data_IF_417259760029
#
_entry.id   IF_417259760029
#
_cell.length_a   1.000
_cell.length_b   1.000
_cell.length_c   1.000
_cell.angle_alpha   90.00
_cell.angle_beta   90.00
_cell.angle_gamma   90.00
#
_symmetry.space_group_name_H-M   'P 1'
#
loop_
_entity.id
_entity.type
_entity.pdbx_description
1 polymer ?
#
# COMPACT_ATOMS: atom_id res chain seq x y z
N UNK A 1 12.66 2.86 34.00
CA UNK A 1 11.22 3.45 33.55
C UNK A 1 11.04 2.42 32.09
N UNK A 2 10.05 1.84 32.67
CA UNK A 2 9.49 1.04 31.23
C UNK A 2 8.01 2.27 30.61
N UNK A 3 8.38 2.64 29.88
CA UNK A 3 7.30 3.68 29.08
C UNK A 3 6.60 2.94 28.22
N UNK A 4 4.96 2.46 29.48
CA UNK A 4 4.01 1.76 28.79
C UNK A 4 3.40 2.50 27.25
N UNK A 5 4.22 1.72 26.36
CA UNK A 5 3.12 2.55 25.06
C UNK A 5 2.33 2.06 24.70
N UNK A 6 1.27 3.46 24.59
CA UNK A 6 0.20 3.10 24.52
C UNK A 6 -0.38 1.96 23.25
N UNK A 7 -1.31 1.21 23.12
CA UNK A 7 -1.24 0.20 22.18
C UNK A 7 -1.85 1.54 20.83
N UNK A 8 -1.74 1.30 19.66
CA UNK A 8 -2.26 2.27 18.63
C UNK A 8 -3.96 1.88 18.94
N UNK A 9 -4.60 2.91 18.39
CA UNK A 9 -6.13 2.49 18.43
C UNK A 9 -6.56 1.18 17.88
N UNK A 10 -6.87 -0.09 17.84
CA UNK A 10 -7.39 -1.35 17.46
C UNK A 10 -8.92 -0.97 17.21
N UNK A 11 -9.19 0.32 17.40
CA UNK A 11 -10.61 0.66 17.38
C UNK A 11 -11.97 0.45 16.69
N UNK A 12 -12.53 -0.68 16.34
CA UNK A 12 -13.47 -0.87 15.88
C UNK A 12 -14.36 0.54 15.36
N UNK A 13 -14.67 1.67 15.71
CA UNK A 13 -15.76 2.75 15.61
C UNK A 13 -14.36 3.46 14.51
N UNK A 14 -13.71 2.92 14.19
CA UNK A 14 -12.75 3.79 12.92
C UNK A 14 -13.07 3.55 11.99
N UNK A 15 -14.19 2.23 11.64
CA UNK A 15 -14.98 2.58 10.04
C UNK A 15 -16.84 2.71 10.72
N UNK A 16 -17.18 3.49 10.10
CA UNK A 16 -18.42 4.06 10.65
C UNK A 16 -19.31 2.90 10.19
N UNK A 17 -20.31 2.43 11.25
CA UNK A 17 -21.26 1.91 11.07
C UNK A 17 -21.31 0.56 10.64
N UNK A 18 -20.28 0.00 10.62
CA UNK A 18 -20.14 -1.63 10.34
C UNK A 18 -18.94 -2.66 11.32
N UNK A 19 -19.12 -3.92 11.53
CA UNK A 19 -18.27 -4.59 12.35
C UNK A 19 -17.18 -4.92 11.75
N UNK A 20 -15.59 -4.56 12.16
CA UNK A 20 -14.57 -5.04 12.41
C UNK A 20 -13.84 -5.76 13.08
N UNK A 21 -13.63 -6.98 12.59
CA UNK A 21 -12.04 -7.91 13.39
C UNK A 21 -11.00 -7.21 13.24
N UNK A 22 -10.40 -6.98 14.39
CA UNK A 22 -8.59 -6.93 14.21
C UNK A 22 -8.58 -8.21 15.26
N UNK A 23 -7.58 -8.61 14.19
CA UNK A 23 -6.63 -10.02 14.75
C UNK A 23 -5.16 -10.21 14.42
N UNK A 24 -4.58 -11.12 14.11
CA UNK A 24 -3.38 -11.58 13.92
C UNK A 24 -3.69 -12.73 13.17
N UNK A 25 -2.57 -12.59 12.34
CA UNK A 25 -1.96 -13.92 10.92
C UNK A 25 -0.79 -13.96 11.06
N UNK A 26 0.17 -15.39 11.39
CA UNK A 26 1.23 -15.98 11.16
C UNK A 26 1.35 -16.20 9.66
N UNK A 27 1.92 -15.56 9.10
CA UNK A 27 2.45 -15.50 7.53
C UNK A 27 3.64 -15.53 6.92
N UNK A 28 4.26 -16.13 6.47
CA UNK A 28 5.88 -15.72 5.82
C UNK A 28 6.85 -15.75 6.82
N UNK A 29 6.63 -16.60 7.84
CA UNK A 29 7.83 -16.09 9.29
C UNK A 29 7.34 -15.08 10.32
N UNK A 30 6.48 -13.77 9.83
CA UNK A 30 6.02 -12.63 10.50
C UNK A 30 4.50 -12.84 10.83
N UNK A 31 4.52 -12.16 11.97
CA UNK A 31 3.05 -12.14 12.44
C UNK A 31 2.73 -11.04 11.93
N UNK A 32 1.51 -10.61 10.79
CA UNK A 32 0.50 -9.35 10.45
C UNK A 32 -0.62 -8.89 11.63
N UNK A 33 -0.74 -7.77 11.75
CA UNK A 33 -2.26 -7.43 12.03
C UNK A 33 -2.75 -7.16 10.74
N UNK A 34 -4.25 -7.82 11.20
CA UNK A 34 -5.00 -8.11 9.95
C UNK A 34 -6.17 -7.06 10.36
N UNK A 35 -7.27 -6.16 9.43
CA UNK A 35 -8.44 -5.58 9.48
C UNK A 35 -9.66 -6.79 8.82
N UNK A 36 -10.48 -7.25 9.56
CA UNK A 36 -11.37 -8.24 8.61
C UNK A 36 -12.60 -7.41 8.58
N UNK A 37 -13.28 -7.50 7.68
CA UNK A 37 -15.00 -6.53 7.47
C UNK A 37 -15.97 -8.07 6.52
N UNK A 38 -17.09 -8.05 6.40
CA UNK A 38 -17.62 -8.82 5.75
C UNK A 38 -17.69 -10.42 5.99
N UNK A 39 -18.70 -11.04 5.08
CA UNK A 39 -19.10 -12.29 5.23
C UNK A 39 -18.19 -12.82 4.87
N UNK A 40 -17.15 -14.03 5.73
CA UNK A 40 -16.25 -14.79 5.65
C UNK A 40 -16.04 -15.59 4.44
N UNK A 41 -17.40 -15.49 4.23
CA UNK A 41 -17.97 -16.87 2.91
C UNK A 41 -17.97 -16.00 1.22
N UNK A 42 -17.69 -14.64 1.49
CA UNK A 42 -17.84 -13.59 0.02
C UNK A 42 -16.63 -13.82 -0.31
N UNK A 43 -16.38 -13.18 -1.52
CA UNK A 43 -15.37 -13.08 -2.41
C UNK A 43 -14.15 -11.91 -1.33
N UNK A 44 -13.16 -12.71 -2.15
CA UNK A 44 -12.18 -12.01 -1.04
C UNK A 44 -11.81 -10.89 -1.77
N UNK A 45 -11.28 -9.78 -0.94
CA UNK A 45 -10.65 -8.33 -1.24
C UNK A 45 -9.47 -8.26 -0.55
N UNK A 46 -7.93 -8.09 -0.88
CA UNK A 46 -7.19 -7.69 -0.32
C UNK A 46 -6.62 -6.26 -0.65
N UNK A 47 -6.64 -5.57 0.55
CA UNK A 47 -6.29 -4.13 0.53
C UNK A 47 -4.53 -3.96 0.61
N UNK A 48 -4.08 -3.28 0.36
CA UNK A 48 -2.57 -3.25 0.15
C UNK A 48 -2.16 -1.80 0.83
N UNK A 49 -1.81 -1.26 1.28
CA UNK A 49 -1.59 0.45 1.64
C UNK A 49 -0.01 0.50 1.29
N UNK A 50 0.27 1.65 1.31
CA UNK A 50 1.90 2.21 1.04
C UNK A 50 2.55 2.46 2.10
N UNK A 51 3.60 3.52 1.72
CA UNK A 51 4.45 4.53 2.97
C UNK A 51 3.96 6.05 2.91
N UNK A 52 3.76 6.29 4.02
CA UNK A 52 4.06 5.96 5.12
C UNK A 52 2.76 5.71 6.38
N UNK A 53 1.79 5.32 5.33
CA UNK A 53 0.23 4.27 5.68
C UNK A 53 0.43 3.31 6.72
N UNK A 54 -0.72 3.02 7.04
CA UNK A 54 -1.06 1.71 7.54
C UNK A 54 -2.76 1.00 7.43
N UNK A 55 -3.43 -0.07 7.78
CA UNK A 55 -4.64 -0.63 7.21
C UNK A 55 -5.69 0.71 7.01
N UNK A 56 -5.80 1.70 8.38
CA UNK A 56 -6.65 2.65 8.21
C UNK A 56 -6.50 3.65 7.47
N UNK A 57 -5.71 3.60 6.16
CA UNK A 57 -5.96 4.49 5.01
C UNK A 57 -6.92 3.87 4.34
N UNK A 58 -7.27 2.81 4.17
CA UNK A 58 -8.36 2.01 3.67
C UNK A 58 -9.56 2.22 3.86
N UNK A 59 -10.10 3.15 5.15
CA UNK A 59 -11.08 3.13 6.17
C UNK A 59 -12.17 3.52 5.27
N UNK A 60 -12.39 4.03 4.36
CA UNK A 60 -13.24 4.70 3.42
C UNK A 60 -13.88 3.68 2.21
N UNK A 61 -13.25 2.78 1.78
CA UNK A 61 -12.85 2.08 1.52
C UNK A 61 -13.98 0.59 1.34
N UNK A 62 -13.29 0.19 3.02
CA UNK A 62 -13.91 -1.45 3.68
C UNK A 62 -15.67 -1.33 3.57
N UNK A 63 -16.43 -0.08 4.23
CA UNK A 63 -17.58 -0.37 3.80
C UNK A 63 -18.24 -0.21 2.39
N UNK A 64 -18.14 0.56 1.70
CA UNK A 64 -18.39 0.06 0.26
C UNK A 64 -18.01 -1.12 -0.24
N UNK A 65 -17.55 -1.47 -0.01
CA UNK A 65 -16.87 -3.07 -0.18
C UNK A 65 -17.52 -4.27 0.31
N UNK A 66 -17.78 -4.32 1.76
CA UNK A 66 -18.60 -4.39 2.17
C UNK A 66 -19.99 -4.86 1.86
N UNK A 67 -20.63 -3.41 1.82
CA UNK A 67 -21.92 -3.55 1.65
C UNK A 67 -22.42 -4.13 -0.01
N UNK A 68 -21.59 -3.83 -0.91
CA UNK A 68 -21.20 -4.52 -2.16
C UNK A 68 -21.25 -6.31 -2.01
N UNK A 69 -20.55 -6.67 -0.63
CA UNK A 69 -21.25 -8.23 -0.42
C UNK A 69 -19.67 -8.55 -0.96
N UNK A 70 -18.69 -8.30 -0.60
CA UNK A 70 -17.21 -8.81 -0.27
C UNK A 70 -16.82 -8.83 0.88
N UNK A 71 -15.42 -9.81 1.15
CA UNK A 71 -14.71 -10.18 2.14
C UNK A 71 -13.59 -9.38 2.17
N UNK A 72 -13.40 -8.10 2.93
CA UNK A 72 -12.61 -7.28 2.97
C UNK A 72 -11.28 -8.04 4.07
N UNK A 73 -10.13 -7.91 3.56
CA UNK A 73 -9.06 -8.11 4.60
C UNK A 73 -7.87 -7.10 4.21
N UNK A 74 -7.71 -6.43 5.51
CA UNK A 74 -6.79 -5.02 5.15
C UNK A 74 -5.53 -5.07 5.97
N UNK A 75 -4.11 -5.88 5.40
CA UNK A 75 -3.16 -5.75 6.66
C UNK A 75 -2.49 -5.21 6.69
N UNK A 76 -1.75 -4.55 8.43
CA UNK A 76 -0.91 -3.58 8.26
C UNK A 76 0.83 -4.57 7.76
N UNK A 77 1.26 -4.42 6.63
CA UNK A 77 2.22 -5.24 6.03
C UNK A 77 3.58 -4.95 6.90
N UNK A 78 4.18 -6.00 6.66
CA UNK A 78 5.16 -6.00 7.89
C UNK A 78 6.21 -4.67 7.92
N UNK A 79 7.03 -4.49 9.56
CA UNK A 79 7.30 -3.45 9.52
C UNK A 79 6.33 -2.30 9.94
N UNK A 80 4.88 -2.19 9.50
CA UNK A 80 3.92 -0.87 9.70
C UNK A 80 3.10 -1.54 11.17
N UNK A 81 2.85 -0.73 11.76
CA UNK A 81 1.63 -0.39 12.76
C UNK A 81 1.76 -1.41 13.72
N UNK A 82 0.95 -2.43 13.96
CA UNK A 82 1.33 -3.52 14.78
C UNK A 82 1.79 -4.86 14.26
N UNK A 83 2.13 -4.79 13.05
CA UNK A 83 2.55 -6.13 12.54
C UNK A 83 4.42 -6.07 12.74
N UNK A 84 4.70 -7.44 13.16
CA UNK A 84 6.35 -7.86 13.34
C UNK A 84 7.27 -6.88 12.35
N UNK A 85 7.81 -6.34 12.91
CA UNK A 85 9.14 -5.77 12.09
C UNK A 85 10.67 -6.46 11.99
N UNK A 86 10.44 -7.60 11.09
CA UNK A 86 11.65 -8.17 11.19
C UNK A 86 12.99 -7.42 10.94
N UNK A 87 14.44 -7.83 11.23
CA UNK A 87 15.62 -7.37 10.82
C UNK A 87 16.21 -7.55 10.05
N UNK A 88 16.83 -6.32 9.28
CA UNK A 88 17.45 -6.60 8.51
C UNK A 88 16.84 -6.47 7.14
N UNK A 89 17.60 -5.91 6.30
CA UNK A 89 16.96 -5.38 4.64
C UNK A 89 16.43 -5.94 4.06
N UNK A 90 16.78 -7.50 3.65
CA UNK A 90 16.39 -8.54 2.55
C UNK A 90 15.26 -9.02 3.56
N UNK A 91 14.72 -8.79 4.36
CA UNK A 91 13.80 -9.33 4.85
C UNK A 91 12.17 -8.64 4.71
N UNK A 92 13.10 -7.79 3.22
CA UNK A 92 11.66 -6.31 3.08
C UNK A 92 11.77 -6.40 1.94
N UNK A 93 12.45 -7.48 1.01
CA UNK A 93 12.61 -7.61 -0.66
C UNK A 93 11.02 -7.80 -0.65
N UNK A 94 10.58 -7.37 -2.02
CA UNK A 94 9.31 -7.73 -3.02
C UNK A 94 9.31 -8.92 -2.86
N UNK A 95 9.81 -10.19 -2.89
CA UNK A 95 9.88 -11.90 -3.36
C UNK A 95 8.98 -11.74 -1.35
N UNK A 96 9.30 -10.99 -0.15
CA UNK A 96 9.18 -11.35 0.98
C UNK A 96 7.90 -10.87 1.31
N UNK A 97 7.15 -9.70 0.86
CA UNK A 97 6.25 -8.46 0.87
C UNK A 97 4.96 -9.73 0.10
N UNK A 98 5.76 -10.14 -1.58
CA UNK A 98 4.95 -10.93 -1.88
C UNK A 98 4.45 -12.42 -1.16
N UNK A 99 5.16 -12.77 -0.61
CA UNK A 99 4.91 -13.99 0.22
C UNK A 99 3.83 -13.92 1.20
N UNK A 100 3.92 -12.88 1.65
CA UNK A 100 3.05 -12.13 3.33
C UNK A 100 1.78 -12.38 2.43
N UNK A 101 1.58 -11.77 1.47
CA UNK A 101 0.17 -11.42 0.98
C UNK A 101 -0.21 -12.83 0.30
N UNK A 102 0.54 -13.70 -0.09
CA UNK A 102 0.29 -14.96 -1.28
C UNK A 102 -0.12 -16.38 0.07
N UNK A 103 0.40 -15.89 1.54
CA UNK A 103 0.01 -16.77 2.41
C UNK A 103 -1.00 -15.88 3.13
N UNK A 104 -1.04 -15.23 3.52
CA UNK A 104 -2.53 -14.04 3.98
C UNK A 104 -3.99 -14.64 3.04
N UNK A 105 -3.51 -14.70 1.89
CA UNK A 105 -4.75 -15.31 1.30
C UNK A 105 -5.24 -16.78 1.44
N UNK A 106 -3.84 -17.58 1.38
CA UNK A 106 -4.14 -19.29 1.75
C UNK A 106 -5.04 -19.07 3.69
N UNK A 107 -4.34 -18.01 4.38
CA UNK A 107 -5.24 -18.22 5.40
C UNK A 107 -6.30 -17.73 5.81
N UNK A 108 -6.80 -16.84 4.67
CA UNK A 108 -8.23 -16.69 4.24
C UNK A 108 -9.32 -17.93 3.77
N UNK A 109 -8.68 -19.25 4.18
CA UNK A 109 -8.94 -20.63 2.51
C UNK A 109 -9.08 -20.07 1.34
N UNK A 110 -8.30 -19.44 0.98
CA UNK A 110 -8.91 -19.24 -0.58
C UNK A 110 -7.89 -19.28 -1.35
N UNK A 111 -8.38 -19.82 -2.87
CA UNK A 111 -7.20 -19.56 -3.44
C UNK A 111 -7.02 -19.10 -4.51
N UNK A 112 -7.56 -18.00 -4.47
CA UNK A 112 -7.14 -16.61 -5.35
C UNK A 112 -8.17 -15.51 -4.36
N UNK A 113 -7.50 -14.29 -4.63
CA UNK A 113 -8.29 -13.32 -4.17
C UNK A 113 -8.36 -11.68 -5.32
N UNK A 114 -9.33 -10.77 -4.89
CA UNK A 114 -8.94 -9.49 -5.68
C UNK A 114 -8.04 -8.82 -4.96
N UNK A 115 -7.45 -8.35 -5.60
CA UNK A 115 -6.25 -7.30 -5.01
C UNK A 115 -5.66 -6.15 -5.80
N UNK A 116 -5.89 -5.00 -4.24
CA UNK A 116 -5.94 -3.83 -4.46
C UNK A 116 -4.52 -3.21 -4.05
N UNK A 117 -4.07 -2.49 -4.70
CA UNK A 117 -2.50 -1.91 -3.36
C UNK A 117 -1.89 -0.19 -4.01
N UNK A 118 -2.12 0.38 -2.89
CA UNK A 118 -1.85 1.75 -3.34
C UNK A 118 0.02 1.92 -2.78
N UNK A 119 0.70 2.90 -3.65
CA UNK A 119 1.92 3.27 -3.75
C UNK A 119 3.05 2.04 -3.23
N UNK A 120 3.72 1.33 -2.47
CA UNK A 120 4.06 0.04 -2.37
C UNK A 120 3.55 -0.98 -2.29
N UNK A 121 2.38 -0.99 -1.89
CA UNK A 121 0.80 -1.83 -1.70
C UNK A 121 0.97 -2.32 -3.10
N UNK A 122 0.91 -1.34 -4.28
CA UNK A 122 0.81 -1.71 -5.37
C UNK A 122 1.86 -2.09 -6.20
N UNK A 123 3.24 -1.52 -5.82
CA UNK A 123 3.82 -2.67 -6.35
C UNK A 123 4.08 -4.31 -5.70
N UNK A 124 3.56 -4.49 -4.03
CA UNK A 124 3.63 -5.69 -4.02
C UNK A 124 2.49 -6.69 -5.08
N UNK A 125 1.26 -5.61 -5.29
CA UNK A 125 0.10 -6.48 -5.71
C UNK A 125 0.39 -6.72 -7.42
N UNK A 126 1.27 -5.51 -7.92
CA UNK A 126 2.38 -5.92 -9.09
C UNK A 126 2.93 -7.26 -9.16
N UNK A 127 3.34 -7.45 -8.36
CA UNK A 127 4.76 -8.19 -8.06
C UNK A 127 4.05 -9.77 -7.53
N UNK A 128 2.75 -9.43 -6.69
CA UNK A 128 1.86 -10.84 -6.71
C UNK A 128 0.78 -11.40 -8.35
N UNK A 129 0.82 -10.44 -9.00
CA UNK A 129 0.55 -10.45 -10.10
C UNK A 129 1.23 -11.40 -10.80
N UNK A 130 2.34 -10.88 -11.08
CA UNK A 130 3.70 -10.85 -12.30
C UNK A 130 4.22 -12.50 -11.95
N UNK A 131 4.18 -12.39 -10.34
CA UNK A 131 4.98 -14.05 -9.81
C UNK A 131 4.34 -15.07 -9.19
N UNK A 132 2.79 -14.93 -8.91
CA UNK A 132 1.48 -16.06 -8.54
C UNK A 132 0.44 -15.63 -9.63
N UNK A 133 0.48 -15.61 -10.01
CA UNK A 133 -1.09 -15.23 -11.02
C UNK A 133 -2.23 -15.60 -11.06
N UNK A 134 -2.03 -17.22 -10.44
CA UNK A 134 -3.32 -17.79 -10.62
C UNK A 134 -3.73 -17.43 -8.91
N UNK A 135 -3.08 -16.71 -7.92
CA UNK A 135 -3.38 -16.01 -6.62
C UNK A 135 -4.11 -14.59 -6.91
N UNK A 136 -4.59 -14.21 -8.03
CA UNK A 136 -4.92 -12.94 -8.20
C UNK A 136 -6.18 -12.88 -9.50
N UNK A 137 -7.57 -12.72 -8.89
CA UNK A 137 -8.67 -13.00 -10.05
C UNK A 137 -8.56 -11.38 -10.49
N UNK A 138 -8.93 -10.15 -9.91
CA UNK A 138 -8.38 -8.65 -10.21
C UNK A 138 -7.87 -7.90 -9.50
N UNK A 139 -7.44 -7.35 -10.32
CA UNK A 139 -5.77 -6.52 -10.24
C UNK A 139 -6.68 -4.52 -10.06
N UNK A 140 -6.75 -4.19 -9.08
CA UNK A 140 -6.32 -2.50 -8.67
C UNK A 140 -5.56 -1.85 -8.16
N UNK A 141 -5.00 -1.00 -9.11
CA UNK A 141 -3.69 -0.25 -9.00
C UNK A 141 -4.17 1.02 -8.16
N UNK A 142 -3.14 2.01 -7.69
CA UNK A 142 -3.29 3.10 -7.11
C UNK A 142 -2.17 4.26 -6.93
N UNK A 143 -2.07 4.95 -8.15
CA UNK A 143 -0.80 5.81 -7.98
C UNK A 143 0.88 5.06 -7.66
N UNK A 144 0.26 3.87 -8.23
CA UNK A 144 2.10 3.16 -8.92
C UNK A 144 1.46 2.42 -10.09
N UNK A 145 2.67 3.17 -10.97
CA UNK A 145 2.49 2.39 -12.28
C UNK A 145 3.77 0.62 -12.37
N UNK A 146 3.39 0.19 -13.48
CA UNK A 146 3.78 -1.33 -13.74
C UNK A 146 5.49 -1.07 -13.81
N UNK A 147 6.13 -2.00 -12.24
CA UNK A 147 7.69 -2.60 -12.52
C UNK A 147 8.73 -2.43 -13.58
N UNK A 148 7.89 -2.59 -14.56
CA UNK A 148 9.20 -1.99 -16.09
C UNK A 148 9.18 -0.53 -16.13
N UNK A 149 7.81 -0.48 -16.33
CA UNK A 149 7.21 1.37 -16.66
C UNK A 149 8.18 2.15 -15.47
N UNK A 150 7.90 1.71 -14.20
CA UNK A 150 9.20 2.81 -13.32
C UNK A 150 10.48 2.77 -13.72
N UNK A 151 10.95 1.47 -13.67
CA UNK A 151 12.53 1.66 -14.06
C UNK A 151 13.17 2.41 -15.69
N UNK A 152 11.92 1.83 -16.43
CA UNK A 152 12.31 2.63 -17.64
C UNK A 152 12.47 4.63 -17.49
N UNK A 153 11.30 4.54 -16.85
CA UNK A 153 10.92 5.83 -16.79
C UNK A 153 12.15 6.36 -15.59
N UNK A 154 12.51 6.00 -14.62
CA UNK A 154 13.71 6.62 -13.89
C UNK A 154 15.01 6.80 -14.62
N UNK A 155 15.35 5.91 -15.78
CA UNK A 155 16.65 6.02 -16.63
C UNK A 155 16.31 6.84 -17.67
N UNK A 156 15.19 7.35 -18.45
CA UNK A 156 14.66 7.94 -19.17
C UNK A 156 14.22 9.57 -18.91
N UNK A 157 13.45 9.92 -17.75
CA UNK A 157 13.22 10.80 -17.49
C UNK A 157 13.57 11.56 -16.59
N UNK A 158 14.11 13.01 -16.79
CA UNK A 158 15.18 13.70 -15.41
C UNK A 158 14.05 14.15 -14.63
N UNK A 159 12.82 14.70 -14.61
CA UNK A 159 11.90 14.64 -14.36
C UNK A 159 11.52 13.87 -13.31
N UNK A 160 11.31 12.38 -13.73
CA UNK A 160 10.97 11.56 -12.43
C UNK A 160 12.23 11.11 -11.24
N UNK A 161 13.67 11.25 -11.87
CA UNK A 161 14.69 11.20 -11.34
C UNK A 161 15.08 12.26 -10.68
N UNK A 162 14.28 13.48 -10.45
CA UNK A 162 14.41 14.82 -9.30
C UNK A 162 12.82 14.38 -8.33
N UNK A 163 12.01 13.19 -8.94
CA UNK A 163 10.90 13.55 -8.01
C UNK A 163 11.46 12.46 -7.25
N UNK A 164 11.92 11.54 -7.93
CA UNK A 164 12.53 10.07 -6.79
C UNK A 164 13.90 10.31 -5.64
N UNK A 165 14.46 11.80 -5.83
CA UNK A 165 15.31 11.90 -4.88
C UNK A 165 15.46 11.55 -3.86
N UNK A 166 14.31 11.08 -2.68
CA UNK A 166 13.95 10.31 -1.66
C UNK A 166 14.38 8.97 -1.60
N UNK A 167 13.95 8.28 -2.76
CA UNK A 167 14.53 6.87 -2.65
C UNK A 167 16.08 6.66 -2.50
N UNK A 168 16.93 7.95 -3.28
CA UNK A 168 18.25 7.68 -2.69
C UNK A 168 18.47 7.92 -1.52
N UNK A 169 17.94 9.35 -0.92
CA UNK A 169 18.34 9.24 0.14
C UNK A 169 17.72 8.80 0.70
N UNK A 170 17.04 7.58 1.31
CA UNK A 170 16.52 6.35 1.93
C UNK A 170 18.01 5.08 1.92
N UNK A 171 18.81 5.37 1.22
CA UNK A 171 19.50 4.17 0.84
C UNK A 171 20.81 4.96 1.94
N UNK A 172 20.99 6.35 2.41
CA UNK A 172 21.86 6.45 3.74
C UNK A 172 21.46 6.00 4.58
N UNK A 173 22.87 5.53 5.40
CA UNK A 173 22.44 4.80 6.70
C UNK A 173 22.26 5.81 7.76
N UNK A 174 21.12 5.21 8.50
CA UNK A 174 20.77 6.07 9.99
C UNK A 174 20.52 7.17 9.40
N UNK A 175 20.87 8.36 8.73
CA UNK A 175 20.31 9.65 8.42
C UNK A 175 19.10 9.85 7.82
N UNK A 176 18.25 8.87 7.35
CA UNK A 176 16.98 9.37 6.68
C UNK A 176 16.40 8.91 8.04
N UNK A 177 16.70 7.74 9.07
CA UNK A 177 15.73 7.32 10.76
C UNK A 177 16.06 8.60 10.89
N UNK A 178 16.98 8.68 11.68
CA UNK A 178 17.05 10.45 12.47
C UNK A 178 16.67 11.43 11.85
N UNK A 179 16.56 11.92 10.81
CA UNK A 179 15.62 13.39 10.42
C UNK A 179 13.72 12.95 10.37
N UNK A 180 13.60 11.57 10.01
CA UNK A 180 12.33 11.85 9.79
C UNK A 180 11.54 11.38 11.54
N UNK A 181 12.24 10.60 12.57
CA UNK A 181 11.80 10.33 13.81
C UNK A 181 12.04 11.63 14.84
N UNK A 182 12.62 12.78 14.07
CA UNK A 182 12.95 14.38 14.54
C UNK A 182 11.71 14.62 14.76
N UNK A 183 11.24 15.69 16.60
CA UNK A 183 10.29 16.35 16.82
C UNK A 183 8.85 15.26 16.91
N UNK A 184 8.88 13.91 17.01
CA UNK A 184 7.59 13.41 17.58
C UNK A 184 7.26 13.21 15.63
N UNK A 185 7.65 12.83 15.46
CA UNK A 185 8.05 12.25 13.69
C UNK A 185 7.00 13.90 12.66
N UNK A 186 7.53 14.85 12.86
CA UNK A 186 7.10 16.23 12.18
C UNK A 186 7.55 15.94 10.65
N UNK A 187 8.75 15.50 10.16
CA UNK A 187 9.15 15.80 9.18
C UNK A 187 8.23 14.30 8.24
N UNK A 188 7.85 13.49 9.00
CA UNK A 188 6.75 12.51 8.18
C UNK A 188 5.23 13.24 8.28
N UNK A 189 5.30 13.60 8.80
CA UNK A 189 3.55 14.74 8.73
C UNK A 189 3.53 15.38 7.18
N UNK A 190 5.25 16.55 7.84
CA UNK A 190 5.74 17.53 6.53
C UNK A 190 5.04 16.73 5.63
N UNK A 191 6.25 15.53 4.77
CA UNK A 191 6.00 14.88 3.82
C UNK A 191 4.64 14.04 3.51
N UNK A 192 4.05 13.93 4.73
CA UNK A 192 2.36 13.47 4.04
C UNK A 192 1.57 14.56 3.13
N UNK A 193 2.18 15.61 4.24
CA UNK A 193 1.07 16.64 3.19
C UNK A 193 1.54 17.45 2.53
N UNK A 194 3.12 17.22 2.26
CA UNK A 194 3.55 17.79 0.93
C UNK A 194 3.29 17.30 -0.60
N UNK A 195 2.87 15.73 -0.15
CA UNK A 195 2.57 14.63 -1.04
C UNK A 195 0.85 14.75 -1.12
N UNK A 196 0.10 15.35 -0.44
CA UNK A 196 -1.12 14.86 -0.77
C UNK A 196 -1.79 16.87 -0.49
N UNK A 197 -3.54 16.52 -1.38
CA UNK A 197 -3.85 17.84 -1.32
C UNK A 197 -4.20 18.47 0.16
N UNK A 198 -4.55 20.03 0.30
CA UNK A 198 -4.48 20.36 1.47
C UNK A 198 -5.86 19.70 2.02
N UNK A 199 -6.03 19.67 3.27
CA UNK A 199 -7.39 19.16 3.85
C UNK A 199 -7.77 17.40 4.08
N UNK A 200 -6.52 16.52 2.92
CA UNK A 200 -6.71 15.04 2.87
C UNK A 200 -6.93 14.82 4.11
N UNK A 201 -5.65 15.33 5.28
CA UNK A 201 -5.78 14.68 6.42
C UNK A 201 -6.09 15.32 7.53
N UNK A 202 -7.11 15.28 8.40
CA UNK A 202 -7.28 15.95 9.26
C UNK A 202 -6.03 15.70 10.52
N UNK A 203 -6.27 16.59 12.09
CA UNK A 203 -5.32 16.25 13.06
C UNK A 203 -5.43 14.73 13.54
N UNK A 204 -6.90 14.37 13.41
CA UNK A 204 -7.01 13.45 14.27
C UNK A 204 -6.64 12.20 13.06
N UNK A 205 -6.29 12.32 12.40
CA UNK A 205 -5.90 11.32 11.15
C UNK A 205 -3.79 11.30 11.57
N UNK A 206 -3.86 12.49 11.10
CA UNK A 206 -2.53 12.78 11.39
C UNK A 206 -2.13 12.15 13.20
N UNK A 207 -2.69 12.55 14.33
CA UNK A 207 -2.14 11.78 15.52
C UNK A 207 -1.97 10.07 15.32
N UNK A 208 -3.12 9.41 14.77
CA UNK A 208 -3.27 8.39 14.18
C UNK A 208 -1.81 7.58 13.50
N UNK A 209 -1.53 8.25 12.13
CA UNK A 209 -0.57 8.14 11.86
C UNK A 209 0.72 8.18 12.40
N UNK A 210 1.16 9.30 13.62
CA UNK A 210 2.15 9.31 14.22
C UNK A 210 2.07 7.92 15.22
N UNK A 211 1.00 8.04 15.92
CA UNK A 211 0.75 6.49 16.99
C UNK A 211 1.65 5.15 16.01
N UNK A 212 0.55 5.12 15.42
CA UNK A 212 1.05 4.01 14.34
C UNK A 212 2.68 4.07 13.93
N UNK A 213 3.49 5.10 13.44
CA UNK A 213 4.92 5.13 13.34
C UNK A 213 5.50 5.19 14.34
N UNK A 214 5.37 5.55 15.46
CA UNK A 214 5.75 5.56 16.76
C UNK A 214 5.40 4.20 17.72
N UNK A 215 5.08 3.13 17.07
CA UNK A 215 4.83 1.84 17.62
C UNK A 215 5.84 1.37 16.86
N UNK A 216 6.41 1.05 15.79
CA UNK A 216 7.38 0.00 14.78
C UNK A 216 8.44 0.78 14.73
N UNK A 217 8.42 2.58 14.64
CA UNK A 217 9.46 3.07 14.00
C UNK A 217 9.81 3.47 12.72
N UNK A 218 10.68 4.14 12.52
CA UNK A 218 10.66 4.70 11.14
C UNK A 218 11.72 3.47 10.39
N UNK A 219 12.87 2.96 11.21
CA UNK A 219 13.56 1.98 10.57
C UNK A 219 12.80 1.00 9.49
N UNK A 220 11.76 0.45 10.07
CA UNK A 220 11.30 -1.07 9.15
C UNK A 220 10.72 -0.51 7.75
N UNK A 221 10.03 0.91 7.85
CA UNK A 221 9.69 1.70 6.57
C UNK A 221 10.41 1.94 5.49
N UNK A 222 11.71 2.27 5.77
CA UNK A 222 13.05 2.59 5.23
C UNK A 222 13.50 1.38 4.80
N UNK A 223 13.36 0.51 5.08
CA UNK A 223 13.80 -0.83 4.88
C UNK A 223 12.85 -1.34 3.62
N UNK A 224 11.78 -1.01 3.23
CA UNK A 224 10.92 -1.08 1.86
C UNK A 224 11.88 -0.82 0.99
N UNK A 225 12.27 0.88 1.07
CA UNK A 225 13.14 1.15 0.02
C UNK A 225 14.47 0.83 -0.34
N UNK A 226 14.93 0.24 0.43
CA UNK A 226 16.48 -0.36 0.58
C UNK A 226 16.20 -2.17 -0.31
N UNK A 227 15.30 -2.90 0.36
CA UNK A 227 14.42 -3.85 -0.03
C UNK A 227 13.92 -4.03 -1.53
N UNK A 228 13.50 -2.87 -1.93
CA UNK A 228 13.08 -2.59 -3.41
C UNK A 228 14.06 -2.74 -4.36
N UNK A 229 15.35 -2.39 -3.47
CA UNK A 229 16.56 -2.02 -4.82
C UNK A 229 17.34 -3.09 -4.66
N UNK A 230 17.00 -4.41 -4.13
CA UNK A 230 17.49 -5.93 -3.82
C UNK A 230 17.01 -6.45 -4.21
N UNK A 231 15.88 -6.14 -4.68
CA UNK A 231 14.57 -7.11 -4.93
C UNK A 231 14.80 -7.89 -6.37
N UNK A 232 14.69 -8.62 -6.64
CA UNK A 232 15.00 -9.92 -8.04
C UNK A 232 13.59 -9.09 -9.15
N UNK A 233 13.96 -9.02 -10.80
CA UNK A 233 13.06 -8.70 -11.12
C UNK A 233 11.78 -9.91 -11.22
N UNK A 234 10.73 -10.09 -11.25
CA UNK A 234 9.60 -10.67 -11.73
C UNK A 234 9.90 -11.34 -12.98
N UNK A 235 9.71 -12.93 -13.05
CA UNK A 235 9.88 -13.56 -14.00
C UNK A 235 9.34 -13.53 -14.91
N UNK A 236 8.22 -12.84 -15.01
CA UNK A 236 7.03 -12.07 -15.98
C UNK A 236 7.16 -10.86 -15.73
N UNK A 237 6.95 -10.25 -17.36
CA UNK A 237 6.79 -8.53 -17.33
C UNK A 237 5.36 -8.60 -17.96
N UNK A 238 4.51 -9.22 -17.94
CA UNK A 238 2.79 -8.71 -18.79
C UNK A 238 2.03 -10.15 -17.16
N UNK A 239 1.13 -8.83 -17.09
CA UNK A 239 -0.36 -9.00 -16.43
C UNK A 239 -1.02 -9.62 -16.51
N UNK A 240 -1.57 -10.92 -16.30
CA UNK A 240 -2.89 -11.27 -17.39
C UNK A 240 -4.18 -11.23 -16.55
N UNK A 241 -4.51 -10.80 -15.05
CA UNK A 241 -5.16 -10.24 -15.05
C UNK A 241 -6.35 -9.03 -15.52
N UNK A 242 -7.55 -9.19 -15.18
CA UNK A 242 -7.83 -7.61 -15.66
C UNK A 242 -7.33 -6.46 -14.60
N UNK A 243 -7.08 -5.28 -15.25
CA UNK A 243 -6.48 -4.46 -14.28
C UNK A 243 -6.86 -3.19 -14.16
N UNK A 244 -6.94 -2.41 -13.33
CA UNK A 244 -7.66 -1.04 -13.28
C UNK A 244 -6.50 -0.23 -12.35
N UNK A 245 -5.85 0.76 -13.24
CA UNK A 245 -4.98 1.48 -12.57
C UNK A 245 -5.50 3.04 -12.30
N UNK A 246 -5.83 3.41 -10.90
CA UNK A 246 -6.28 4.98 -10.89
C UNK A 246 -5.53 6.10 -10.53
N UNK A 247 -5.07 7.23 -11.22
CA UNK A 247 -4.29 7.76 -11.25
C UNK A 247 -4.46 9.07 -10.77
N UNK A 248 -4.25 9.97 -9.73
CA UNK A 248 -4.43 10.99 -9.74
C UNK A 248 -3.07 12.00 -10.15
N UNK A 249 -3.30 12.93 -11.02
CA UNK A 249 -2.67 13.65 -11.87
C UNK A 249 -1.71 14.62 -11.34
N UNK A 250 -1.87 14.77 -10.10
CA UNK A 250 -1.17 15.98 -9.38
C UNK A 250 -0.29 15.35 -8.54
N UNK A 251 -0.21 14.40 -8.77
CA UNK A 251 0.97 13.64 -8.04
C UNK A 251 2.44 13.77 -8.11
N UNK A 252 3.05 14.30 -6.84
CA UNK A 252 4.22 15.15 -6.94
C UNK A 252 5.54 13.98 -7.07
N UNK A 253 5.19 12.64 -7.00
CA UNK A 253 6.26 11.89 -6.27
C UNK A 253 6.43 11.02 -8.30
N UNK A 254 4.97 10.75 -8.85
CA UNK A 254 5.49 9.86 -9.69
C UNK A 254 4.76 11.03 -11.08
N UNK A 255 5.19 10.51 -12.39
CA UNK A 255 4.45 11.47 -13.52
C UNK A 255 3.71 10.33 -14.00
N UNK A 256 2.42 11.32 -14.46
CA UNK A 256 1.17 10.75 -15.00
C UNK A 256 1.49 9.90 -16.38
N UNK A 257 2.07 10.50 -17.22
CA UNK A 257 2.71 9.62 -18.37
C UNK A 257 3.14 7.98 -18.28
N UNK A 258 3.25 7.81 -16.91
CA UNK A 258 3.60 6.43 -16.52
C UNK A 258 2.06 5.14 -16.74
N UNK A 259 0.91 6.27 -16.43
CA UNK A 259 0.42 5.41 -16.14
C UNK A 259 -0.58 4.34 -17.58
N UNK A 260 -0.68 5.50 -18.92
CA UNK A 260 -0.90 5.00 -19.64
C UNK A 260 0.10 3.72 -20.50
N UNK A 261 1.05 3.79 -20.23
CA UNK A 261 2.39 2.92 -20.62
C UNK A 261 2.27 1.92 -19.61
N UNK A 262 2.04 1.95 -18.73
CA UNK A 262 2.04 0.45 -18.08
C UNK A 262 0.68 -0.28 -18.07
N UNK A 263 0.17 0.28 -19.14
CA UNK A 263 -1.60 -0.90 -19.38
C UNK A 263 -0.78 -2.13 -20.89
N UNK A 264 0.48 -1.18 -21.36
CA UNK A 264 1.01 -2.13 -22.51
C UNK A 264 1.53 -3.05 -21.80
N UNK A 265 1.88 -3.26 -20.75
CA UNK A 265 2.20 -4.40 -19.40
C UNK A 265 0.96 -5.42 -19.45
N UNK A 266 -0.56 -5.08 -19.68
CA UNK A 266 -1.56 -5.83 -19.24
C UNK A 266 -2.49 -6.12 -20.36
N UNK A 267 -3.00 -7.59 -20.29
CA UNK A 267 -3.57 -8.02 -21.61
C UNK A 267 -5.11 -7.60 -21.64
N UNK A 268 -5.31 -7.08 -20.28
CA UNK A 268 -6.76 -6.30 -20.36
C UNK A 268 -6.32 -5.57 -19.03
N UNK A 269 -6.64 -4.08 -19.20
CA UNK A 269 -6.31 -3.08 -18.74
C UNK A 269 -6.89 -1.70 -18.79
N UNK A 270 -7.27 -0.84 -18.00
CA UNK A 270 -7.98 0.45 -18.35
C UNK A 270 -7.35 1.33 -17.04
N UNK A 271 -7.13 2.84 -17.21
CA UNK A 271 -6.54 3.85 -16.71
C UNK A 271 -8.26 4.57 -16.23
N UNK A 272 -8.28 4.85 -15.15
CA UNK A 272 -9.40 5.95 -14.90
C UNK A 272 -8.09 7.16 -13.79
N UNK A 273 -7.80 8.41 -14.63
CA UNK A 273 -7.21 9.44 -14.19
C UNK A 273 -8.53 10.31 -13.33
N UNK A 274 -7.75 10.98 -12.11
CA UNK A 274 -8.70 11.94 -11.50
C UNK A 274 -7.89 13.48 -11.60
N UNK A 275 -8.35 14.45 -12.15
CA UNK A 275 -7.03 15.31 -12.89
C UNK A 275 -6.51 16.39 -11.56
N UNK A 276 -7.84 16.34 -10.56
CA UNK A 276 -7.51 17.51 -8.84
C UNK A 276 -6.85 16.13 -8.04
N UNK A 277 -6.47 15.71 -8.17
CA UNK A 277 -6.24 14.10 -6.94
C UNK A 277 -4.45 14.46 -7.28
N UNK A 278 -3.95 14.41 -5.81
CA UNK A 278 -2.55 13.89 -5.71
C UNK A 278 -2.31 12.23 -5.78
N UNK A 279 -1.28 12.20 -4.70
CA UNK A 279 -0.61 10.53 -4.61
C UNK A 279 -1.50 9.82 -4.06
N UNK A 280 -2.55 10.58 -2.96
CA UNK A 280 -3.44 9.98 -2.06
C UNK A 280 -4.92 9.79 -2.65
N UNK A 281 -4.97 9.73 -3.82
CA UNK A 281 -6.42 9.28 -4.51
C UNK A 281 -7.57 9.27 -3.83
N UNK A 282 -7.01 8.11 -2.85
CA UNK A 282 -8.67 7.13 -2.34
C UNK A 282 -9.03 8.26 -1.25
N UNK A 283 -8.21 8.87 -0.56
CA UNK A 283 -8.77 9.84 0.11
C UNK A 283 -9.06 10.94 -0.64
N UNK A 284 -8.86 11.05 -1.48
CA UNK A 284 -9.42 12.60 -1.75
C UNK A 284 -10.59 12.61 -3.27
N UNK A 285 -11.04 11.14 -3.26
CA UNK A 285 -11.49 11.10 -4.50
C UNK A 285 -12.66 9.63 -4.35
N UNK A 286 -14.09 9.58 -3.80
CA UNK A 286 -14.98 9.12 -3.30
C UNK A 286 -15.45 7.87 -5.01
N UNK A 287 -14.93 8.94 -6.22
CA UNK A 287 -15.27 8.27 -7.31
C UNK A 287 -14.04 7.01 -7.79
N UNK A 288 -12.61 6.85 -7.38
CA UNK A 288 -11.65 6.04 -6.82
C UNK A 288 -12.69 4.82 -6.48
N UNK A 289 -13.42 5.19 -5.37
CA UNK A 289 -14.27 3.95 -4.57
C UNK A 289 -15.62 3.01 -5.75
N UNK A 290 -15.90 3.97 -6.33
CA UNK A 290 -16.94 3.80 -7.76
C UNK A 290 -16.01 3.03 -8.62
N UNK A 291 -15.17 3.55 -9.16
CA UNK A 291 -14.40 2.77 -9.61
C UNK A 291 -13.65 1.22 -9.64
N UNK A 292 -13.52 1.08 -8.25
CA UNK A 292 -12.69 -0.58 -7.42
C UNK A 292 -14.46 -1.39 -7.59
N UNK A 293 -15.38 -0.38 -6.83
CA UNK A 293 -16.54 -1.71 -7.01
C UNK A 293 -17.17 -1.80 -8.30
N UNK A 294 -16.76 -1.59 -9.65
CA UNK A 294 -17.24 -1.46 -11.15
C UNK A 294 -15.99 -2.58 -11.90
N UNK A 295 -14.92 -2.59 -11.16
CA UNK A 295 -14.01 -3.37 -11.43
C UNK A 295 -13.64 -4.53 -10.69
N UNK A 296 -14.59 -4.90 -9.61
CA UNK A 296 -13.95 -5.92 -9.07
C UNK A 296 -15.60 -6.61 -9.03
N UNK A 297 -16.58 -6.55 -9.13
CA UNK A 297 -17.77 -6.82 -9.76
C UNK A 297 -17.43 -7.89 -10.89
#
# INVERSE_FOLDING_TARGET
>A
MSVTRSRPDTDASLVADIEIESSSRVVNDVELHVVTAGDPDAPLVVLLHGHPDFWYGWRDQIRPLVDAGFRVVVPDQRGCNLSDAPDGIDAYRLSELVADVADLIDSEGRESAHVVGHDFGGFVAWNLALRRPSLVDRLGILNVPHPTVYRETLRSSPRQLLRSWYVWFYQLPKLPEWLLARNGMDNMVDSLELTSNPETFDQGTIDRYRAAWEHTGIRPRIHWYRGFRRSERPPRTSVTQPTLLCWGEDDVALVSSMAERSMEYCATGRVRTFPDASHWVHHERDAVTDALLDHLS
#
